data_IF_246933929183
#
_entry.id   IF_246933929183
#
_cell.length_a   1.000
_cell.length_b   1.000
_cell.length_c   1.000
_cell.angle_alpha   90.00
_cell.angle_beta   90.00
_cell.angle_gamma   90.00
#
_symmetry.space_group_name_H-M   'P 1'
#
loop_
_entity.id
_entity.type
_entity.pdbx_description
1 polymer ?
#
# COMPACT_ATOMS: atom_id res chain seq x y z
N UNK A 1 45.39 17.18 -5.94
CA UNK A 1 44.64 16.16 -6.26
C UNK A 1 45.17 14.68 -5.54
N UNK A 2 44.07 13.85 -4.80
CA UNK A 2 45.34 12.72 -4.19
C UNK A 2 44.29 11.15 -4.46
N UNK A 3 45.11 10.23 -5.29
CA UNK A 3 44.43 9.58 -5.28
C UNK A 3 44.60 8.25 -4.68
N UNK A 4 42.76 7.40 -3.84
CA UNK A 4 42.50 6.60 -3.15
C UNK A 4 43.87 5.42 -3.40
N UNK A 5 43.96 4.57 -2.48
CA UNK A 5 44.75 3.32 -2.73
C UNK A 5 44.28 2.25 -2.30
N UNK A 6 42.89 2.42 -2.24
CA UNK A 6 41.74 1.12 -2.28
C UNK A 6 40.86 1.50 -3.19
N UNK A 7 40.72 2.32 -4.12
CA UNK A 7 39.17 1.89 -5.44
C UNK A 7 39.83 3.53 -6.20
N UNK A 8 41.28 3.76 -6.64
CA UNK A 8 41.95 4.06 -7.34
C UNK A 8 41.57 5.45 -7.98
N UNK A 9 40.55 5.99 -7.23
CA UNK A 9 39.70 7.08 -8.01
C UNK A 9 40.70 8.58 -7.08
N UNK A 10 40.85 9.78 -8.06
CA UNK A 10 41.63 10.64 -8.12
C UNK A 10 40.20 11.22 -7.11
N UNK A 11 40.93 12.33 -6.12
CA UNK A 11 39.65 12.96 -5.09
C UNK A 11 40.83 14.17 -4.92
N UNK A 12 39.55 15.33 -4.61
CA UNK A 12 40.66 16.56 -4.35
C UNK A 12 41.03 16.16 -2.48
N UNK A 13 42.43 16.49 -2.65
CA UNK A 13 43.31 16.31 -1.53
C UNK A 13 42.66 16.89 -0.13
N UNK A 14 41.67 17.18 0.15
CA UNK A 14 41.20 17.94 1.09
C UNK A 14 40.40 16.86 2.01
N UNK A 15 39.85 17.43 3.71
CA UNK A 15 39.78 16.74 4.76
C UNK A 15 38.09 16.58 4.62
N UNK A 16 37.67 16.61 3.19
CA UNK A 16 36.30 16.03 3.23
C UNK A 16 36.40 14.86 2.37
N UNK A 17 37.16 14.03 1.96
CA UNK A 17 37.55 13.17 0.88
C UNK A 17 38.44 12.14 1.64
N UNK A 18 39.43 12.83 3.08
CA UNK A 18 40.47 12.24 3.34
C UNK A 18 40.30 12.49 4.72
N UNK A 19 41.33 11.67 5.43
CA UNK A 19 41.15 11.74 7.02
C UNK A 19 42.29 12.44 7.24
N UNK A 20 42.72 12.96 8.05
CA UNK A 20 44.16 13.47 8.82
C UNK A 20 44.85 12.55 9.21
N UNK A 21 46.15 12.66 8.64
CA UNK A 21 46.89 11.84 9.02
C UNK A 21 48.79 12.32 9.42
N UNK A 22 48.99 12.09 10.49
CA UNK A 22 50.04 12.85 11.40
C UNK A 22 51.35 12.47 10.27
N UNK A 23 51.54 10.92 9.61
CA UNK A 23 52.36 10.83 9.30
C UNK A 23 52.92 10.57 8.00
N UNK A 24 51.58 11.00 7.18
CA UNK A 24 51.40 11.66 5.98
C UNK A 24 51.75 12.83 5.29
N UNK A 25 53.18 12.59 4.11
CA UNK A 25 54.02 14.30 3.76
C UNK A 25 52.41 15.02 3.53
N UNK A 26 52.09 14.93 2.76
CA UNK A 26 50.58 15.76 2.60
C UNK A 26 49.87 15.99 3.95
N UNK A 27 49.73 15.17 4.84
CA UNK A 27 49.20 15.67 5.97
C UNK A 27 47.42 14.54 6.04
N UNK A 28 47.35 14.11 5.07
CA UNK A 28 46.43 13.50 4.58
C UNK A 28 46.73 11.73 4.44
N UNK A 29 45.40 10.96 5.15
CA UNK A 29 45.42 9.42 4.83
C UNK A 29 45.48 9.13 3.44
N UNK A 30 46.11 7.96 2.86
CA UNK A 30 46.00 6.91 1.76
C UNK A 30 44.59 6.89 1.30
N UNK A 31 43.88 6.14 2.21
CA UNK A 31 42.60 5.57 1.71
C UNK A 31 41.30 6.73 2.31
N UNK A 32 40.88 7.12 1.09
CA UNK A 32 39.31 7.81 0.76
C UNK A 32 38.66 7.56 2.26
N UNK A 33 38.00 8.56 2.81
CA UNK A 33 36.61 8.35 3.96
C UNK A 33 36.06 7.38 3.46
N UNK A 34 35.12 7.20 2.73
CA UNK A 34 34.17 6.54 2.11
C UNK A 34 34.52 4.58 2.14
N UNK A 35 36.16 4.47 1.49
CA UNK A 35 37.30 2.99 1.31
C UNK A 35 37.05 2.75 2.69
N UNK A 36 37.66 3.69 3.85
CA UNK A 36 37.55 3.66 5.21
C UNK A 36 36.49 3.43 6.03
N UNK A 37 35.58 3.93 5.49
CA UNK A 37 34.16 3.45 5.97
C UNK A 37 33.30 2.01 5.97
N UNK A 38 33.61 1.67 4.51
CA UNK A 38 33.50 0.44 3.68
C UNK A 38 34.13 -0.84 4.56
N UNK A 39 35.22 -0.37 4.96
CA UNK A 39 36.17 -1.46 5.61
C UNK A 39 35.98 -1.21 6.85
N UNK A 40 35.95 -0.71 7.87
CA UNK A 40 35.31 -0.64 8.84
C UNK A 40 34.29 -1.14 9.00
N UNK A 41 33.46 -0.89 8.15
CA UNK A 41 31.79 -1.63 8.73
C UNK A 41 32.16 -3.37 7.86
N UNK A 42 33.02 -3.52 7.21
CA UNK A 42 32.92 -5.03 6.78
C UNK A 42 33.89 -6.22 8.61
N UNK A 43 35.10 -4.78 8.85
CA UNK A 43 35.78 -5.11 10.30
C UNK A 43 34.73 -5.67 11.36
N UNK A 44 33.44 -4.85 11.32
CA UNK A 44 32.63 -4.49 12.57
C UNK A 44 32.02 -5.83 12.23
N UNK A 45 30.98 -6.16 10.95
CA UNK A 45 30.47 -7.05 10.46
C UNK A 45 30.87 -8.40 11.19
N UNK A 46 32.04 -9.08 10.71
CA UNK A 46 32.93 -9.91 10.68
C UNK A 46 33.92 -9.81 12.63
N UNK A 47 33.18 -8.99 13.44
CA UNK A 47 33.79 -9.43 15.07
C UNK A 47 32.32 -9.30 15.60
N UNK A 48 32.73 -10.74 15.92
CA UNK A 48 32.26 -11.38 17.18
C UNK A 48 31.91 -10.34 18.25
N UNK A 49 30.49 -10.56 18.92
CA UNK A 49 30.35 -9.58 20.03
C UNK A 49 30.43 -10.88 20.68
N UNK A 50 30.52 -10.72 22.05
CA UNK A 50 30.95 -11.60 22.80
C UNK A 50 30.66 -10.73 24.38
N UNK A 51 29.58 -10.87 24.89
CA UNK A 51 29.11 -10.46 26.04
C UNK A 51 29.09 -10.96 27.04
N UNK A 52 29.31 -9.93 28.22
CA UNK A 52 30.37 -10.45 29.25
C UNK A 52 28.96 -11.42 30.09
N UNK A 53 29.14 -12.16 31.25
CA UNK A 53 28.86 -12.95 31.70
C UNK A 53 28.75 -13.14 32.84
N UNK A 54 29.87 -12.61 33.63
CA UNK A 54 30.38 -12.53 34.78
C UNK A 54 29.28 -11.40 35.67
N UNK A 55 28.96 -11.77 36.14
CA UNK A 55 27.48 -11.38 37.11
C UNK A 55 28.27 -10.04 38.22
N UNK A 56 28.84 -10.28 38.59
CA UNK A 56 30.03 -9.24 39.52
C UNK A 56 30.25 -7.96 39.07
N UNK A 57 30.69 -8.17 37.86
CA UNK A 57 30.52 -6.70 37.16
C UNK A 57 29.29 -5.90 37.05
N UNK A 58 29.92 -5.17 37.26
CA UNK A 58 28.38 -4.46 37.39
C UNK A 58 29.15 -3.13 36.28
N UNK A 59 27.80 -2.57 35.33
CA UNK A 59 27.32 -1.51 34.79
C UNK A 59 26.79 0.04 34.83
N UNK A 60 26.87 0.74 35.19
CA UNK A 60 26.11 2.05 35.25
C UNK A 60 24.96 1.92 33.63
N UNK A 61 23.54 2.58 33.97
CA UNK A 61 22.86 2.53 32.43
C UNK A 61 23.26 3.98 32.58
N UNK A 62 23.71 4.63 31.15
CA UNK A 62 23.87 6.01 30.89
C UNK A 62 22.33 6.78 30.82
N UNK A 63 21.15 6.46 31.01
CA UNK A 63 20.05 7.09 31.31
C UNK A 63 19.28 6.99 32.26
N UNK A 64 19.06 5.91 33.41
CA UNK A 64 18.91 6.31 34.92
C UNK A 64 19.90 6.17 35.76
N UNK A 65 20.80 6.15 35.63
CA UNK A 65 22.24 6.25 36.43
C UNK A 65 21.99 4.95 37.30
N UNK A 66 21.40 3.53 37.24
CA UNK A 66 21.55 2.58 37.99
C UNK A 66 22.33 1.71 37.28
N UNK A 67 22.88 0.84 38.76
CA UNK A 67 23.95 0.08 38.36
C UNK A 67 23.26 -1.06 38.22
N UNK A 68 23.64 -1.81 37.41
CA UNK A 68 23.23 -4.01 36.95
C UNK A 68 24.34 -4.51 37.03
N UNK A 69 24.14 -5.89 37.03
CA UNK A 69 25.23 -6.88 36.49
C UNK A 69 25.13 -6.10 35.07
N UNK A 70 26.35 -6.42 34.68
CA UNK A 70 27.30 -6.21 33.32
C UNK A 70 26.61 -7.85 32.32
N UNK A 71 25.49 -7.91 32.32
CA UNK A 71 25.53 -9.00 31.50
C UNK A 71 23.64 -8.98 30.51
N UNK A 72 23.74 -9.61 29.57
CA UNK A 72 23.04 -9.97 28.68
C UNK A 72 21.61 -9.03 28.95
N UNK A 73 21.02 -9.59 30.08
CA UNK A 73 19.61 -9.90 30.86
C UNK A 73 19.24 -7.94 31.34
N UNK A 74 20.40 -7.41 31.76
CA UNK A 74 20.09 -6.29 32.05
C UNK A 74 20.35 -4.99 30.55
N UNK A 75 21.07 -5.85 29.78
CA UNK A 75 21.89 -4.51 29.01
C UNK A 75 21.40 -5.34 27.52
N UNK A 76 21.25 -4.94 26.23
CA UNK A 76 21.45 -5.45 25.21
C UNK A 76 22.83 -5.90 24.43
N UNK A 77 23.35 -6.71 23.90
CA UNK A 77 24.84 -6.99 22.90
C UNK A 77 25.42 -5.63 22.21
N UNK A 78 26.29 -5.44 22.77
CA UNK A 78 27.36 -4.26 21.43
C UNK A 78 28.41 -4.20 21.63
N UNK A 79 29.17 -3.60 20.35
CA UNK A 79 30.48 -2.98 20.49
C UNK A 79 30.70 -2.47 22.04
N UNK A 80 30.10 -1.88 22.58
CA UNK A 80 31.30 -1.63 23.86
C UNK A 80 31.35 -2.14 24.85
N UNK A 81 32.01 -1.20 26.21
CA UNK A 81 32.93 -1.83 27.14
C UNK A 81 31.53 -3.01 27.85
N UNK A 82 32.51 -4.46 27.75
CA UNK A 82 31.70 -5.77 28.28
C UNK A 82 30.88 -5.95 27.39
N UNK A 83 30.90 -6.01 26.15
CA UNK A 83 30.17 -6.62 24.99
C UNK A 83 29.00 -6.26 25.06
N UNK A 84 28.25 -4.80 25.81
CA UNK A 84 27.20 -4.74 26.31
C UNK A 84 27.07 -2.81 26.36
N UNK A 85 25.80 -2.78 25.25
CA UNK A 85 25.24 -0.94 25.10
C UNK A 85 24.99 -0.54 26.43
N UNK A 86 25.23 0.89 26.53
CA UNK A 86 25.50 1.74 27.74
C UNK A 86 24.34 1.83 28.57
N UNK A 87 23.03 1.48 27.88
CA UNK A 87 21.57 1.56 28.39
C UNK A 87 21.22 0.28 28.46
N UNK A 88 20.20 0.19 29.84
CA UNK A 88 19.81 -0.86 30.22
C UNK A 88 19.04 -1.31 29.08
N UNK A 89 17.76 -1.96 29.25
CA UNK A 89 17.07 -2.73 28.30
C UNK A 89 15.62 -1.70 28.63
N UNK A 90 15.50 -1.65 30.08
CA UNK A 90 14.15 -1.06 30.21
C UNK A 90 14.04 0.46 29.42
N UNK A 91 15.31 0.94 29.91
CA UNK A 91 15.79 2.26 29.14
C UNK A 91 15.40 2.14 27.81
N UNK A 92 15.82 1.28 27.20
CA UNK A 92 15.60 1.23 25.55
C UNK A 92 14.45 1.06 25.15
N UNK A 93 13.71 0.56 25.97
CA UNK A 93 12.07 0.03 25.56
C UNK A 93 11.19 1.43 25.96
N UNK A 94 11.52 2.09 26.85
CA UNK A 94 10.96 3.15 27.08
C UNK A 94 10.96 4.16 25.97
N UNK A 95 12.33 4.46 25.73
CA UNK A 95 12.73 5.28 24.74
C UNK A 95 12.37 5.25 23.29
N UNK A 96 12.28 3.69 23.04
CA UNK A 96 11.40 3.02 21.88
C UNK A 96 10.16 3.12 21.49
N UNK A 97 9.40 3.16 22.56
CA UNK A 97 8.20 3.69 22.66
C UNK A 97 7.86 5.11 22.72
N UNK A 98 8.42 6.01 23.51
CA UNK A 98 8.52 7.44 23.34
C UNK A 98 8.54 7.54 21.41
N UNK A 99 10.05 7.07 20.97
CA UNK A 99 10.08 8.08 19.61
C UNK A 99 9.01 6.78 18.67
N UNK A 100 8.56 5.88 19.17
CA UNK A 100 7.08 5.34 18.43
C UNK A 100 5.83 5.78 18.31
N UNK A 101 5.85 6.48 19.35
CA UNK A 101 4.44 7.30 19.66
C UNK A 101 4.57 8.69 18.97
N UNK A 102 5.66 9.17 18.54
CA UNK A 102 6.25 10.01 18.09
C UNK A 102 5.32 10.58 16.45
N UNK A 103 4.57 11.29 16.46
CA UNK A 103 3.96 11.77 14.49
C UNK A 103 5.11 11.91 14.06
N UNK A 104 6.66 12.45 14.11
CA UNK A 104 7.58 12.63 12.90
C UNK A 104 8.04 11.12 12.80
N UNK A 105 7.99 10.52 13.83
CA UNK A 105 8.51 8.87 13.54
C UNK A 105 7.50 8.35 12.67
N UNK A 106 6.04 8.00 13.54
CA UNK A 106 5.07 7.63 12.46
C UNK A 106 4.98 8.11 10.36
N UNK A 107 5.66 9.25 10.30
CA UNK A 107 5.25 9.89 9.42
C UNK A 107 6.34 9.69 8.35
N UNK A 108 7.74 9.42 9.07
CA UNK A 108 8.73 8.60 8.60
C UNK A 108 8.79 7.51 8.22
N UNK A 109 8.15 6.59 9.33
CA UNK A 109 8.37 4.73 9.05
C UNK A 109 6.38 5.09 7.59
N UNK A 110 5.41 5.66 7.56
CA UNK A 110 4.94 5.45 6.60
C UNK A 110 5.61 5.95 5.13
N UNK A 111 6.37 7.15 4.71
CA UNK A 111 7.53 7.73 4.07
C UNK A 111 7.90 6.30 3.40
N UNK A 112 8.74 5.93 4.30
CA UNK A 112 9.97 5.09 4.09
C UNK A 112 8.91 3.29 3.89
N UNK A 113 7.72 2.72 4.31
CA UNK A 113 6.84 1.86 3.62
C UNK A 113 6.50 1.91 2.59
N UNK A 114 6.10 3.56 1.95
CA UNK A 114 5.73 3.95 0.53
C UNK A 114 6.98 3.49 -0.85
N UNK A 115 7.86 3.88 0.04
CA UNK A 115 8.98 3.95 -0.46
C UNK A 115 9.54 2.15 -1.00
N UNK A 116 9.65 1.79 -0.10
CA UNK A 116 10.22 0.22 0.39
C UNK A 116 9.27 -0.36 -0.90
N UNK A 117 7.94 -0.70 -0.50
CA UNK A 117 6.75 -1.11 -1.68
C UNK A 117 7.03 -0.32 -3.04
N UNK A 118 6.98 0.31 -3.17
CA UNK A 118 7.21 0.53 -4.72
C UNK A 118 8.66 -0.19 -4.93
N UNK A 119 9.75 0.43 -4.37
CA UNK A 119 10.62 -0.17 -4.76
C UNK A 119 10.96 -1.77 -5.04
N UNK A 120 10.00 -2.18 -4.32
CA UNK A 120 9.98 -4.07 -4.20
C UNK A 120 8.83 -4.43 -4.55
N UNK A 121 7.82 -3.46 -5.52
CA UNK A 121 7.01 -4.28 -6.14
C UNK A 121 6.56 -5.79 -6.79
N UNK A 122 7.38 -5.44 -8.15
CA UNK A 122 8.04 -6.45 -8.27
C UNK A 122 7.89 -7.49 -8.07
N UNK A 123 9.68 -7.66 -6.79
CA UNK A 123 9.90 -8.65 -6.08
C UNK A 123 8.97 -9.22 -4.97
N UNK A 124 7.57 -8.57 -4.85
CA UNK A 124 6.28 -8.91 -3.95
C UNK A 124 6.08 -10.01 -4.54
N UNK A 125 5.35 -9.36 -5.85
CA UNK A 125 4.45 -10.33 -6.25
C UNK A 125 5.09 -11.80 -7.21
N UNK A 126 6.06 -11.71 -7.59
CA UNK A 126 7.13 -12.70 -7.48
C UNK A 126 6.82 -13.98 -6.69
N UNK A 127 7.58 -12.97 -5.37
CA UNK A 127 7.40 -13.68 -4.45
C UNK A 127 5.95 -14.63 -4.14
N UNK A 128 4.71 -13.74 -4.05
CA UNK A 128 3.52 -14.15 -4.08
C UNK A 128 3.04 -15.41 -5.26
N UNK A 129 3.52 -14.88 -6.55
CA UNK A 129 3.17 -15.98 -7.68
C UNK A 129 3.46 -17.30 -7.12
N UNK A 130 5.09 -17.32 -6.46
CA UNK A 130 5.38 -18.53 -6.36
C UNK A 130 4.83 -19.20 -5.05
N UNK A 131 4.65 -18.09 -4.21
CA UNK A 131 4.24 -18.92 -3.26
C UNK A 131 2.70 -19.68 -3.44
N UNK A 132 1.39 -18.87 -4.57
CA UNK A 132 0.48 -19.34 -4.88
C UNK A 132 0.28 -20.28 -5.44
N UNK A 133 1.64 -20.64 -6.49
CA UNK A 133 1.54 -21.77 -7.18
C UNK A 133 1.49 -22.78 -5.93
N UNK A 134 2.60 -22.58 -5.55
CA UNK A 134 3.13 -24.04 -4.35
C UNK A 134 1.77 -24.41 -3.35
N UNK A 135 1.05 -23.29 -3.17
CA UNK A 135 0.08 -23.51 -2.18
C UNK A 135 -1.47 -23.46 -2.62
N UNK A 136 -1.77 -23.43 -3.99
CA UNK A 136 -2.97 -23.20 -4.51
C UNK A 136 -4.13 -24.04 -3.71
N UNK A 137 -3.78 -25.74 -3.43
CA UNK A 137 -5.02 -26.07 -3.03
C UNK A 137 -5.33 -26.08 -1.34
N UNK A 138 -3.75 -25.56 -0.48
CA UNK A 138 -3.85 -25.60 0.73
C UNK A 138 -5.01 -23.94 0.46
N UNK A 139 -4.38 -23.16 0.02
CA UNK A 139 -5.72 -21.99 -0.07
C UNK A 139 -6.70 -21.98 -0.72
N UNK A 140 -7.09 -22.57 -1.70
CA UNK A 140 -8.93 -23.14 -1.77
C UNK A 140 -9.43 -23.68 -0.47
N UNK A 141 -9.00 -24.57 -0.14
CA UNK A 141 -9.17 -25.22 1.00
C UNK A 141 -9.30 -24.03 2.54
N UNK A 142 -8.64 -23.10 2.64
CA UNK A 142 -8.57 -22.20 3.33
C UNK A 142 -10.06 -21.40 3.06
N UNK A 143 -10.08 -20.85 1.72
CA UNK A 143 -11.25 -20.03 1.54
C UNK A 143 -12.07 -20.89 1.61
N UNK A 144 -12.46 -21.54 1.44
CA UNK A 144 -13.71 -22.34 1.59
C UNK A 144 -13.86 -22.50 3.18
N UNK A 145 -12.91 -22.90 4.02
CA UNK A 145 -13.25 -22.77 5.42
C UNK A 145 -14.05 -20.67 5.98
N UNK A 146 -13.02 -19.99 5.36
CA UNK A 146 -13.29 -19.38 5.68
C UNK A 146 -14.82 -18.19 5.83
N UNK A 147 -15.15 -18.91 4.18
CA UNK A 147 -16.59 -18.81 3.77
C UNK A 147 -17.41 -19.48 4.72
N UNK A 148 -17.16 -20.47 5.49
CA UNK A 148 -18.06 -21.18 5.99
C UNK A 148 -17.94 -20.73 7.88
N UNK A 149 -16.94 -19.84 8.27
CA UNK A 149 -16.96 -18.83 9.28
C UNK A 149 -17.24 -18.00 9.35
N UNK A 150 -17.34 -17.54 7.91
CA UNK A 150 -18.31 -15.69 7.80
C UNK A 150 -19.85 -15.89 6.94
N UNK A 151 -20.22 -17.04 7.54
CA UNK A 151 -21.79 -17.17 6.73
C UNK A 151 -21.87 -15.98 7.40
N UNK A 152 -22.22 -15.68 8.21
CA UNK A 152 -22.99 -14.83 8.81
C UNK A 152 -22.82 -13.54 8.95
N UNK A 153 -21.52 -13.02 8.82
CA UNK A 153 -21.21 -11.76 7.98
C UNK A 153 -21.82 -11.46 6.59
N UNK A 154 -21.92 -12.47 6.12
CA UNK A 154 -22.54 -12.09 4.48
C UNK A 154 -24.10 -12.00 5.09
N UNK A 155 -24.81 -13.23 6.01
CA UNK A 155 -26.09 -12.44 5.91
C UNK A 155 -26.82 -11.58 6.35
N UNK A 156 -25.63 -10.83 7.65
CA UNK A 156 -25.54 -9.47 7.93
C UNK A 156 -25.53 -8.72 6.89
N UNK A 157 -24.39 -8.82 6.00
CA UNK A 157 -23.89 -7.65 5.03
C UNK A 157 -25.44 -7.36 3.83
N UNK A 158 -25.89 -9.10 3.75
CA UNK A 158 -27.18 -9.13 2.50
C UNK A 158 -28.51 -8.26 3.18
N UNK A 159 -28.36 -8.41 4.56
CA UNK A 159 -29.65 -7.88 5.45
C UNK A 159 -29.52 -6.24 4.96
N UNK A 160 -28.04 -5.70 5.62
CA UNK A 160 -27.93 -4.19 5.69
C UNK A 160 -28.59 -3.87 3.93
N UNK A 161 -28.03 -4.74 3.34
CA UNK A 161 -28.01 -4.41 1.76
C UNK A 161 -29.81 -4.59 1.27
N UNK A 162 -31.11 -5.02 2.14
CA UNK A 162 -31.99 -5.27 1.62
C UNK A 162 -32.61 -4.25 2.44
N UNK A 163 -32.45 -3.67 3.72
CA UNK A 163 -32.53 -2.52 4.46
C UNK A 163 -32.80 -1.37 4.14
N UNK A 164 -31.53 -1.03 2.99
CA UNK A 164 -31.22 0.40 2.67
C UNK A 164 -31.16 -0.11 1.04
N UNK A 165 -32.09 0.02 0.36
CA UNK A 165 -32.24 0.16 -1.01
C UNK A 165 -31.14 0.81 -2.22
N UNK A 166 -31.24 1.88 -1.29
CA UNK A 166 -30.15 2.93 -1.81
C UNK A 166 -28.54 3.38 -1.75
N UNK A 167 -28.32 2.17 -0.31
CA UNK A 167 -26.93 2.07 -0.05
C UNK A 167 -26.90 0.66 -1.21
N UNK A 168 -27.78 -0.06 -1.24
CA UNK A 168 -27.06 -1.48 -2.15
C UNK A 168 -27.48 -0.87 -3.96
N UNK A 169 -28.49 0.36 -4.01
CA UNK A 169 -27.84 0.99 -5.65
C UNK A 169 -26.22 1.77 -5.39
N UNK A 170 -25.45 2.37 -4.67
CA UNK A 170 -24.37 2.32 -4.69
C UNK A 170 -23.32 1.61 -4.36
N UNK A 171 -23.69 0.38 -3.73
CA UNK A 171 -22.52 -0.99 -4.21
C UNK A 171 -22.88 -1.63 -5.61
N UNK A 172 -24.10 -1.29 -6.00
CA UNK A 172 -24.51 -2.21 -7.61
C UNK A 172 -23.27 -1.18 -8.36
N UNK A 173 -23.52 0.01 -8.41
CA UNK A 173 -22.87 1.16 -9.72
C UNK A 173 -21.66 0.84 -9.46
N UNK A 174 -20.68 0.65 -7.89
CA UNK A 174 -19.67 0.82 -7.75
C UNK A 174 -19.16 -0.73 -8.01
N UNK A 175 -19.85 -1.53 -7.80
CA UNK A 175 -19.04 -3.00 -8.83
C UNK A 175 -18.92 -2.98 -10.09
N UNK A 176 -20.36 -2.49 -10.72
CA UNK A 176 -20.17 -2.40 -11.95
C UNK A 176 -19.75 -1.72 -12.99
N UNK A 177 -18.61 -0.29 -12.69
CA UNK A 177 -17.48 0.36 -12.62
C UNK A 177 -16.21 -0.50 -12.34
N UNK A 178 -16.13 -1.13 -10.97
CA UNK A 178 -15.15 -1.74 -11.20
C UNK A 178 -15.20 -2.87 -12.30
N UNK A 179 -16.10 -3.78 -12.38
CA UNK A 179 -16.33 -4.89 -13.76
C UNK A 179 -15.16 -4.02 -14.74
N UNK A 180 -16.39 -2.95 -15.24
CA UNK A 180 -15.70 -2.30 -16.60
C UNK A 180 -13.95 -1.83 -16.12
N UNK A 181 -13.53 -1.48 -15.21
CA UNK A 181 -12.13 -0.96 -15.35
C UNK A 181 -11.03 -1.79 -15.00
N UNK A 182 -12.04 -3.34 -14.20
CA UNK A 182 -10.54 -4.44 -14.14
C UNK A 182 -9.60 -4.95 -14.73
N UNK A 183 -10.05 -4.86 -16.34
CA UNK A 183 -9.13 -5.37 -17.21
C UNK A 183 -7.82 -4.33 -17.27
N UNK A 184 -8.02 -2.76 -17.28
CA UNK A 184 -6.51 -1.71 -17.06
C UNK A 184 -6.58 -1.51 -15.55
N UNK A 185 -6.92 -2.34 -14.61
CA UNK A 185 -6.57 -1.81 -13.23
C UNK A 185 -6.61 -0.39 -12.84
N UNK A 186 -7.75 0.42 -13.71
CA UNK A 186 -7.86 2.14 -13.88
C UNK A 186 -8.94 2.31 -12.67
N UNK A 187 -9.72 1.64 -11.79
CA UNK A 187 -10.26 1.80 -10.89
C UNK A 187 -9.34 2.50 -9.42
N UNK A 188 -8.24 1.54 -9.14
CA UNK A 188 -7.37 1.71 -8.42
C UNK A 188 -7.69 1.96 -6.67
N UNK A 189 -8.96 1.28 -6.42
CA UNK A 189 -9.45 1.49 -5.05
C UNK A 189 -10.37 3.05 -4.86
N UNK A 190 -10.18 3.51 -6.21
CA UNK A 190 -10.97 4.73 -6.05
C UNK A 190 -12.30 5.16 -5.99
N UNK A 191 -13.41 5.76 -4.62
CA UNK A 191 -14.75 5.80 -4.49
C UNK A 191 -15.50 6.14 -5.96
N UNK A 192 -16.29 5.46 -6.27
CA UNK A 192 -17.32 5.58 -7.84
C UNK A 192 -17.65 6.97 -7.79
N UNK A 193 -18.29 7.80 -6.55
CA UNK A 193 -18.09 9.13 -6.99
C UNK A 193 -17.14 9.95 -6.80
N UNK A 194 -16.43 9.49 -6.91
CA UNK A 194 -14.85 10.54 -7.45
C UNK A 194 -14.81 10.37 -8.85
N UNK A 195 -15.05 9.25 -9.68
CA UNK A 195 -15.15 9.24 -11.32
C UNK A 195 -15.70 9.82 -12.16
N UNK A 196 -17.24 10.42 -11.69
CA UNK A 196 -18.38 10.32 -12.08
C UNK A 196 -18.46 12.24 -11.80
N UNK A 197 -19.71 12.67 -12.92
CA UNK A 197 -19.59 14.14 -12.48
C UNK A 197 -21.06 14.45 -12.07
N UNK A 198 -21.41 13.48 -10.99
CA UNK A 198 -22.82 13.28 -9.71
C UNK A 198 -23.01 12.56 -8.55
N UNK A 199 -23.47 13.33 -7.61
CA UNK A 199 -23.56 12.56 -6.58
C UNK A 199 -24.93 11.04 -6.58
N UNK A 200 -24.53 10.57 -5.25
CA UNK A 200 -25.39 9.40 -5.00
C UNK A 200 -27.09 9.79 -5.18
N UNK A 201 -26.98 11.00 -4.17
CA UNK A 201 -28.36 11.79 -4.18
C UNK A 201 -28.96 12.52 -5.71
N UNK A 202 -28.11 13.01 -6.67
CA UNK A 202 -28.83 12.81 -7.88
C UNK A 202 -28.72 12.01 -8.66
N UNK A 203 -28.20 10.69 -8.63
CA UNK A 203 -28.66 9.60 -9.04
C UNK A 203 -29.92 8.86 -8.31
N UNK A 204 -30.12 8.90 -7.38
CA UNK A 204 -31.47 8.34 -7.13
C UNK A 204 -32.66 9.32 -7.29
N UNK A 205 -32.68 10.63 -7.57
CA UNK A 205 -33.33 11.81 -7.81
C UNK A 205 -34.13 11.16 -8.76
N UNK A 206 -32.76 11.27 -9.89
CA UNK A 206 -33.02 10.95 -11.55
C UNK A 206 -33.77 9.08 -11.88
N UNK A 207 -33.33 8.59 -10.70
CA UNK A 207 -33.89 7.45 -11.04
C UNK A 207 -35.61 7.34 -10.34
N UNK A 208 -35.47 8.19 -9.78
CA UNK A 208 -36.83 8.33 -9.20
C UNK A 208 -38.04 8.85 -10.22
N UNK A 209 -37.47 10.06 -10.52
CA UNK A 209 -37.63 10.57 -11.70
C UNK A 209 -38.50 9.98 -13.35
N UNK A 210 -37.86 8.90 -13.00
CA UNK A 210 -37.88 7.83 -14.40
C UNK A 210 -38.80 6.20 -14.23
N UNK A 211 -39.49 6.59 -12.97
CA UNK A 211 -39.76 5.26 -12.52
C UNK A 211 -40.98 5.16 -13.22
N UNK A 212 -41.47 3.64 -13.91
CA UNK A 212 -42.42 3.64 -14.25
C UNK A 212 -43.60 2.86 -14.03
N UNK A 213 -44.62 2.61 -14.15
CA UNK A 213 -46.03 2.11 -13.19
C UNK A 213 -45.04 0.79 -12.35
N UNK A 214 -45.71 0.85 -11.15
CA UNK A 214 -45.41 -0.29 -10.26
C UNK A 214 -43.76 -0.07 -10.06
N UNK A 215 -42.76 0.53 -10.04
CA UNK A 215 -41.45 0.78 -9.55
C UNK A 215 -41.16 1.28 -8.41
N UNK A 216 -40.73 0.91 -7.57
CA UNK A 216 -40.16 1.81 -6.09
C UNK A 216 -38.94 1.08 -5.51
N UNK A 217 -38.47 1.66 -4.39
CA UNK A 217 -37.49 1.56 -3.80
C UNK A 217 -37.20 -0.19 -3.08
N UNK A 218 -38.57 -0.24 -2.98
CA UNK A 218 -38.91 -1.77 -1.55
C UNK A 218 -38.44 -2.70 -3.06
N UNK A 219 -38.76 -2.48 -4.18
CA UNK A 219 -39.30 -4.01 -5.03
C UNK A 219 -37.79 -3.49 -5.70
N UNK A 220 -36.55 -2.92 -5.46
CA UNK A 220 -35.30 -3.15 -6.29
C UNK A 220 -34.99 -4.24 -6.33
N UNK A 221 -34.05 -5.00 -7.70
CA UNK A 221 -33.63 -5.67 -7.80
C UNK A 221 -34.84 -6.52 -8.54
N UNK A 222 -36.01 -6.41 -8.69
CA UNK A 222 -37.04 -6.99 -9.86
C UNK A 222 -36.72 -5.94 -10.84
N UNK A 223 -36.18 -4.30 -10.69
CA UNK A 223 -36.02 -4.01 -11.79
C UNK A 223 -34.28 -3.36 -11.73
N UNK A 224 -33.44 -3.15 -12.56
CA UNK A 224 -32.37 -3.06 -12.61
C UNK A 224 -31.67 -1.34 -12.98
N UNK A 225 -30.35 -1.36 -12.64
CA UNK A 225 -30.14 -0.01 -13.75
C UNK A 225 -29.52 -0.37 -15.09
N UNK A 226 -30.10 0.20 -16.33
CA UNK A 226 -29.83 0.03 -17.31
C UNK A 226 -29.17 1.59 -18.14
N UNK A 227 -27.87 0.65 -19.05
CA UNK A 227 -27.73 1.99 -19.58
C UNK A 227 -28.60 2.32 -21.23
N UNK A 228 -28.93 3.61 -21.35
CA UNK A 228 -29.93 3.55 -22.95
C UNK A 228 -28.49 3.30 -24.02
N UNK A 229 -27.14 3.88 -24.59
CA UNK A 229 -26.49 3.32 -24.50
C UNK A 229 -25.68 2.47 -24.01
N UNK A 230 -25.63 0.80 -24.40
CA UNK A 230 -25.14 0.28 -23.65
C UNK A 230 -22.87 0.50 -23.41
N UNK A 231 -22.37 -0.28 -21.86
CA UNK A 231 -21.46 0.00 -22.16
C UNK A 231 -20.78 -0.47 -23.12
N UNK A 232 -20.52 -1.84 -24.14
CA UNK A 232 -20.13 -2.22 -24.75
C UNK A 232 -19.87 -1.55 -25.99
N UNK A 233 -20.73 -0.40 -26.28
CA UNK A 233 -20.71 0.51 -27.21
C UNK A 233 -19.97 1.73 -27.13
N UNK A 234 -19.21 2.05 -25.80
CA UNK A 234 -18.24 2.58 -25.47
C UNK A 234 -16.87 2.45 -25.90
N UNK A 235 -15.80 3.46 -25.92
CA UNK A 235 -14.76 2.84 -25.92
C UNK A 235 -13.69 3.72 -24.91
N UNK A 236 -13.93 2.71 -23.68
CA UNK A 236 -12.92 3.81 -22.61
C UNK A 236 -11.86 2.63 -22.14
N UNK A 237 -10.79 3.00 -21.28
CA UNK A 237 -9.93 2.15 -20.41
C UNK A 237 -9.48 2.66 -19.26
N UNK A 238 -10.02 3.57 -18.68
CA UNK A 238 -9.72 4.49 -17.56
C UNK A 238 -11.04 5.96 -17.44
N UNK A 239 -10.91 6.21 -16.50
CA UNK A 239 -11.83 6.64 -15.64
C UNK A 239 -12.03 8.64 -16.52
N UNK A 240 -10.74 8.92 -16.99
CA UNK A 240 -10.50 9.84 -17.67
C UNK A 240 -10.94 10.17 -19.16
N UNK A 241 -11.52 9.24 -19.87
CA UNK A 241 -11.63 9.27 -21.56
C UNK A 241 -13.06 10.05 -20.64
N UNK A 242 -13.39 10.49 -22.07
CA UNK A 242 -14.69 11.10 -22.48
C UNK A 242 -15.67 10.09 -22.69
N UNK A 243 -16.08 8.66 -22.94
CA UNK A 243 -16.49 7.94 -23.37
C UNK A 243 -17.19 7.59 -22.18
N UNK A 244 -15.86 7.07 -21.12
CA UNK A 244 -16.48 6.45 -19.62
C UNK A 244 -17.38 7.67 -18.85
N UNK A 245 -17.38 9.11 -19.00
CA UNK A 245 -18.07 9.83 -18.83
C UNK A 245 -19.62 9.61 -18.91
N UNK A 246 -19.49 9.46 -20.33
CA UNK A 246 -20.78 9.89 -21.45
C UNK A 246 -21.65 8.46 -21.21
N UNK A 247 -20.61 7.35 -21.19
CA UNK A 247 -21.54 6.08 -20.43
C UNK A 247 -22.03 5.92 -19.27
N UNK A 248 -21.55 6.27 -18.18
CA UNK A 248 -22.09 7.33 -16.65
C UNK A 248 -22.91 7.92 -16.50
N UNK A 249 -22.92 8.69 -17.44
CA UNK A 249 -24.22 10.35 -16.97
C UNK A 249 -24.93 9.84 -16.67
N UNK A 250 -26.00 10.65 -15.83
CA UNK A 250 -26.86 10.67 -15.73
C UNK A 250 -28.02 10.26 -16.98
N UNK A 251 -27.56 11.12 -17.93
CA UNK A 251 -28.49 11.09 -19.55
C UNK A 251 -28.82 9.81 -20.03
N UNK A 252 -27.27 8.79 -20.00
CA UNK A 252 -27.42 7.67 -20.73
C UNK A 252 -27.85 6.84 -19.30
N UNK A 253 -28.16 6.80 -17.98
CA UNK A 253 -28.75 5.75 -17.01
C UNK A 253 -30.29 5.83 -16.49
N UNK A 254 -30.93 4.60 -17.09
CA UNK A 254 -32.46 4.29 -16.47
C UNK A 254 -32.73 3.64 -15.56
N UNK A 255 -33.88 3.06 -15.23
CA UNK A 255 -34.62 2.48 -14.09
C UNK A 255 -35.24 1.50 -15.33
N UNK A 256 -35.07 -0.03 -15.41
CA UNK A 256 -35.41 -0.81 -16.96
C UNK A 256 -35.97 -1.97 -15.84
N UNK A 257 -36.98 -2.65 -15.95
CA UNK A 257 -37.47 -3.86 -15.49
C UNK A 257 -36.68 -4.85 -15.85
N UNK A 258 -36.07 -6.02 -14.83
CA UNK A 258 -34.88 -7.09 -15.08
C UNK A 258 -35.03 -7.48 -16.72
N UNK A 259 -36.51 -8.06 -16.57
CA UNK A 259 -36.74 -9.35 -17.56
C UNK A 259 -36.37 -8.55 -18.84
N UNK A 260 -36.96 -6.88 -19.26
CA UNK A 260 -36.75 -6.01 -20.39
C UNK A 260 -35.80 -5.96 -20.75
N UNK A 261 -34.69 -5.65 -19.68
CA UNK A 261 -33.43 -5.09 -19.27
C UNK A 261 -32.38 -6.22 -19.92
N UNK A 262 -32.46 -7.54 -19.51
CA UNK A 262 -31.98 -8.95 -20.00
C UNK A 262 -32.21 -8.97 -21.67
N UNK A 263 -33.40 -8.72 -21.88
CA UNK A 263 -33.83 -9.03 -22.87
C UNK A 263 -33.68 -7.73 -24.19
N UNK A 264 -33.08 -6.94 -23.55
CA UNK A 264 -32.69 -5.87 -24.33
C UNK A 264 -30.82 -6.17 -24.72
N UNK A 265 -30.43 -6.87 -23.86
CA UNK A 265 -29.05 -6.89 -23.97
C UNK A 265 -28.29 -5.72 -24.16
N UNK A 266 -26.99 -5.56 -25.36
CA UNK A 266 -26.65 -4.43 -25.69
C UNK A 266 -26.85 -3.85 -27.04
N UNK A 267 -28.38 -3.95 -27.33
CA UNK A 267 -28.96 -3.50 -28.49
C UNK A 267 -28.89 -1.78 -28.62
N UNK A 268 -28.34 -1.54 -29.81
CA UNK A 268 -28.80 0.10 -29.71
C UNK A 268 -30.25 0.59 -30.78
N UNK A 269 -30.42 1.60 -29.96
CA UNK A 269 -31.73 1.68 -30.73
C UNK A 269 -31.58 2.73 -32.06
N UNK A 270 -30.51 3.92 -31.85
CA UNK A 270 -30.06 4.68 -33.05
C UNK A 270 -28.49 4.14 -33.34
N UNK A 271 -28.10 4.43 -34.63
CA UNK A 271 -26.48 4.48 -34.38
C UNK A 271 -25.59 5.25 -33.66
N UNK A 272 -24.87 5.07 -32.70
CA UNK A 272 -23.73 5.69 -31.77
C UNK A 272 -22.48 5.42 -32.67
N UNK A 273 -21.88 6.54 -32.07
CA UNK A 273 -20.74 6.85 -32.80
C UNK A 273 -19.78 7.07 -31.15
N UNK A 274 -18.79 5.99 -30.83
CA UNK A 274 -17.61 6.13 -29.88
C UNK A 274 -16.45 7.32 -30.13
N UNK A 275 -16.08 7.83 -29.12
CA UNK A 275 -14.98 8.55 -29.41
C UNK A 275 -13.53 8.26 -29.17
N UNK A 276 -12.44 8.47 -29.40
CA UNK A 276 -11.71 8.19 -29.28
C UNK A 276 -10.90 8.10 -27.97
N UNK A 277 -9.79 7.21 -27.85
CA UNK A 277 -9.18 6.85 -26.47
C UNK A 277 -8.28 8.22 -26.90
N UNK A 278 -7.89 9.29 -26.18
CA UNK A 278 -7.57 10.59 -26.17
C UNK A 278 -6.76 10.38 -24.22
N UNK A 279 -5.04 10.01 -24.47
CA UNK A 279 -4.32 9.76 -23.59
C UNK A 279 -4.16 11.82 -22.85
N UNK A 280 -4.27 11.85 -21.53
CA UNK A 280 -4.28 12.83 -21.41
C UNK A 280 -2.81 13.45 -21.73
N UNK A 281 -2.52 14.32 -22.48
CA UNK A 281 -0.88 14.78 -22.46
C UNK A 281 -0.43 15.40 -21.38
#
# INVERSE_FOLDING_TARGET
MKICTKCHKELPATTEYFFVGTTCIDGLRSKCKKCMAQENLKRRHDKEIVPNTDETIKKKCAVCSQEFPATTDYFFAGYCSHGLRNKCKKCFQSEAKIREASPKYKQKRKEYGKKHYAENKVKFAERWQKYYKANADYLKAKAVEWGKLNLDKRRITDAKRRENPKFRLSQSISRSIRQCLFRHNSKDGAPWESLVDFTRQELVAHLEKKFQSGMNWDNYGEWHIDHKIPISAHNFSNPGHEDFKRCWSLSNLQPMWAKENLTKNAKLKKHFQPRLQMEAV
#
